data_IF_269235427396
#
_entry.id   IF_269235427396
#
_cell.length_a   1.000
_cell.length_b   1.000
_cell.length_c   1.000
_cell.angle_alpha   90.00
_cell.angle_beta   90.00
_cell.angle_gamma   90.00
#
_symmetry.space_group_name_H-M   'P 1'
#
loop_
_entity.id
_entity.type
_entity.pdbx_description
1 polymer ?
#
# COMPACT_ATOMS: atom_id res chain seq x y z
N UNK A 1 3.93 25.91 14.64
CA UNK A 1 5.47 25.01 14.71
C UNK A 1 6.61 26.74 14.48
N UNK A 2 6.70 27.71 13.48
CA UNK A 2 7.07 29.08 13.66
C UNK A 2 6.78 29.38 15.26
N UNK A 3 5.81 29.88 15.84
CA UNK A 3 5.61 30.13 17.35
C UNK A 3 6.59 29.34 18.14
N UNK A 4 7.52 28.12 18.18
CA UNK A 4 8.26 27.28 18.83
C UNK A 4 9.17 27.47 18.53
N UNK A 5 9.87 28.11 17.59
CA UNK A 5 11.20 28.58 17.44
C UNK A 5 11.23 29.58 18.53
N UNK A 6 11.12 30.45 18.79
CA UNK A 6 10.74 31.69 19.69
C UNK A 6 10.99 31.28 20.86
N UNK A 7 10.70 30.09 21.24
CA UNK A 7 11.05 29.62 22.77
C UNK A 7 12.28 28.84 22.97
N UNK A 8 12.67 28.43 21.75
CA UNK A 8 14.34 27.61 22.43
C UNK A 8 15.49 28.34 22.49
N UNK A 9 15.06 29.98 21.67
CA UNK A 9 16.40 30.61 21.54
C UNK A 9 15.87 32.30 22.58
N UNK A 10 15.56 32.12 23.44
CA UNK A 10 15.28 33.10 24.37
C UNK A 10 15.66 32.74 26.17
N UNK A 11 16.85 32.22 26.51
CA UNK A 11 17.20 32.59 28.06
C UNK A 11 16.95 34.09 28.36
N UNK A 12 16.36 34.67 28.74
CA UNK A 12 16.86 35.44 30.52
C UNK A 12 15.01 36.62 30.41
N UNK A 13 14.58 35.74 32.24
CA UNK A 13 13.78 37.03 32.70
C UNK A 13 12.29 36.89 32.66
N UNK A 14 11.78 36.78 33.02
CA UNK A 14 10.63 37.26 34.43
C UNK A 14 9.88 36.27 35.31
N UNK A 15 9.64 35.88 36.27
CA UNK A 15 8.78 35.67 36.90
C UNK A 15 7.16 36.12 37.39
N UNK A 16 6.63 35.31 37.56
CA UNK A 16 4.71 35.63 37.37
C UNK A 16 4.04 34.30 37.52
N UNK A 17 3.99 34.40 38.86
CA UNK A 17 3.18 32.82 39.12
C UNK A 17 1.93 33.18 38.77
N UNK A 18 0.84 31.99 38.16
CA UNK A 18 -0.77 31.88 37.55
C UNK A 18 -0.88 30.23 37.81
N UNK A 19 -1.21 29.85 39.17
CA UNK A 19 -1.79 28.04 38.92
C UNK A 19 -2.91 28.40 37.41
N UNK A 20 -3.17 27.29 36.93
CA UNK A 20 -4.23 26.60 36.15
C UNK A 20 -4.34 25.16 36.35
N UNK A 21 -4.97 24.35 36.98
CA UNK A 21 -4.80 23.11 36.79
C UNK A 21 -5.08 21.97 35.49
N UNK A 22 -4.00 21.37 35.80
CA UNK A 22 -4.04 20.32 34.60
C UNK A 22 -4.89 19.31 34.50
N UNK A 23 -6.07 19.21 33.27
CA UNK A 23 -6.89 18.20 33.19
C UNK A 23 -5.73 17.20 32.33
N UNK A 24 -5.19 16.35 32.88
CA UNK A 24 -4.66 15.09 32.48
C UNK A 24 -5.41 14.38 31.26
N UNK A 25 -5.33 14.93 30.49
CA UNK A 25 -4.91 13.61 28.87
C UNK A 25 -3.56 13.50 28.61
N UNK A 26 -3.53 12.27 28.61
CA UNK A 26 -1.85 11.15 28.23
C UNK A 26 -2.01 11.33 26.68
N UNK A 27 -1.40 12.48 26.48
CA UNK A 27 -0.40 12.99 25.24
C UNK A 27 0.72 12.27 25.55
N UNK A 28 1.30 11.31 24.68
CA UNK A 28 2.60 11.48 24.34
C UNK A 28 3.12 12.48 23.94
N UNK A 29 3.85 12.86 24.72
CA UNK A 29 4.37 14.35 24.59
C UNK A 29 6.21 13.78 23.72
N UNK A 30 5.90 14.17 22.61
CA UNK A 30 6.64 13.95 21.36
C UNK A 30 8.27 14.36 21.25
N UNK A 31 7.98 15.49 22.05
CA UNK A 31 9.03 16.22 22.44
C UNK A 31 9.88 16.35 23.87
N UNK A 32 9.48 15.50 24.92
CA UNK A 32 9.46 15.05 26.50
C UNK A 32 11.27 15.38 26.53
N UNK A 33 11.75 16.03 27.59
CA UNK A 33 13.06 16.59 27.97
C UNK A 33 14.05 15.31 27.88
N UNK A 34 14.94 15.16 27.36
CA UNK A 34 15.95 14.34 27.51
C UNK A 34 16.90 13.37 26.05
N UNK A 35 16.01 13.79 25.14
CA UNK A 35 16.79 13.83 24.02
C UNK A 35 17.03 14.17 22.81
N UNK A 36 18.31 14.93 22.80
CA UNK A 36 18.96 16.16 21.58
C UNK A 36 18.60 15.94 20.12
N UNK A 37 18.91 14.44 19.74
CA UNK A 37 18.62 13.84 18.69
C UNK A 37 17.99 14.91 17.46
N UNK A 38 16.55 14.73 17.62
CA UNK A 38 15.93 15.09 17.11
C UNK A 38 15.54 16.61 16.22
N UNK A 39 16.33 17.18 16.87
CA UNK A 39 16.08 18.78 17.09
C UNK A 39 17.21 18.91 15.67
N UNK A 40 17.87 18.70 15.46
CA UNK A 40 18.48 18.91 13.82
C UNK A 40 18.00 18.73 13.13
N UNK A 41 17.20 17.44 12.39
CA UNK A 41 16.79 17.37 11.07
C UNK A 41 15.29 17.64 11.31
N UNK A 42 14.53 18.19 12.27
CA UNK A 42 13.37 18.67 12.61
C UNK A 42 13.11 20.00 11.35
N UNK A 43 14.04 20.59 11.81
CA UNK A 43 14.05 22.35 10.69
C UNK A 43 14.30 21.85 9.21
N UNK A 44 15.01 21.14 8.93
CA UNK A 44 15.09 20.72 7.08
C UNK A 44 13.50 19.88 7.16
N UNK A 45 13.02 18.82 7.47
CA UNK A 45 12.03 18.36 7.36
C UNK A 45 10.48 18.91 7.53
N UNK A 46 10.69 20.07 8.24
CA UNK A 46 9.67 20.74 8.59
C UNK A 46 9.71 21.65 7.19
N UNK A 47 10.53 22.31 6.10
CA UNK A 47 10.89 23.21 5.39
C UNK A 47 10.31 22.28 3.35
N UNK A 48 10.82 21.26 4.16
CA UNK A 48 11.00 20.18 2.97
C UNK A 48 9.04 20.11 3.22
N UNK A 49 8.37 19.65 4.15
CA UNK A 49 6.62 19.67 3.72
C UNK A 49 6.14 20.50 3.79
N UNK A 50 6.67 21.93 4.33
CA UNK A 50 6.29 22.91 4.04
C UNK A 50 6.27 23.05 2.41
N UNK A 51 7.30 23.18 2.00
CA UNK A 51 7.72 23.67 0.41
C UNK A 51 6.76 22.13 -0.31
N UNK A 52 6.73 21.21 0.07
CA UNK A 52 5.72 19.86 -0.60
C UNK A 52 4.45 20.53 -0.51
N UNK A 53 3.68 20.62 0.40
CA UNK A 53 2.41 20.89 0.88
C UNK A 53 2.12 22.01 0.54
N UNK A 54 2.72 23.46 -0.09
CA UNK A 54 2.07 24.66 -0.46
C UNK A 54 2.51 24.47 -1.98
N UNK A 55 3.45 23.35 -2.65
CA UNK A 55 3.48 23.61 -4.26
C UNK A 55 2.55 21.89 -4.72
N UNK A 56 2.04 21.57 -4.40
CA UNK A 56 1.06 19.90 -4.21
C UNK A 56 0.17 21.10 -5.27
N UNK A 57 -0.29 20.13 -6.47
CA UNK A 57 -1.25 20.50 -7.63
C UNK A 57 -2.51 19.43 -7.27
N UNK A 58 -3.66 20.08 -7.37
CA UNK A 58 -4.99 19.52 -7.26
C UNK A 58 -5.36 19.09 -5.55
N UNK A 59 -5.81 18.38 -5.52
CA UNK A 59 -6.18 18.02 -4.37
C UNK A 59 -4.80 17.55 -2.95
N UNK A 60 -5.50 18.42 -1.67
CA UNK A 60 -3.93 18.33 -0.77
C UNK A 60 -3.98 16.43 -0.65
N UNK A 61 -3.34 15.55 -1.03
CA UNK A 61 -3.46 14.27 -1.34
C UNK A 61 -2.61 14.23 0.17
N UNK A 62 -0.99 14.89 0.19
CA UNK A 62 -0.22 14.87 1.09
C UNK A 62 -0.94 15.32 2.41
N UNK A 63 -1.40 14.88 3.70
CA UNK A 63 -1.60 16.45 4.85
C UNK A 63 -0.73 15.92 5.83
N UNK A 64 -0.68 17.10 6.99
CA UNK A 64 -0.33 16.99 8.17
C UNK A 64 -0.08 15.93 8.99
N UNK A 65 -1.05 15.01 8.51
CA UNK A 65 -0.88 13.36 9.80
C UNK A 65 -0.16 12.64 8.63
N UNK A 66 0.20 12.48 7.62
CA UNK A 66 1.29 12.42 6.66
C UNK A 66 3.00 12.79 7.67
N UNK A 67 2.89 13.69 7.23
CA UNK A 67 3.97 14.42 7.72
C UNK A 67 4.35 14.60 9.41
N UNK A 68 3.07 14.03 10.50
CA UNK A 68 2.98 13.44 11.59
C UNK A 68 3.85 12.19 12.19
N UNK A 69 3.57 11.07 11.14
CA UNK A 69 3.47 9.62 11.20
C UNK A 69 4.92 9.49 10.65
N UNK A 70 5.52 10.47 9.58
CA UNK A 70 7.24 10.61 9.30
C UNK A 70 7.66 10.76 10.40
N UNK A 71 7.43 11.84 11.17
CA UNK A 71 7.96 12.16 12.55
C UNK A 71 8.04 10.74 13.63
N UNK A 72 6.96 10.64 13.81
CA UNK A 72 7.00 9.36 14.07
C UNK A 72 8.02 8.13 14.20
N UNK A 73 7.92 7.81 12.78
CA UNK A 73 8.74 6.57 12.44
C UNK A 73 10.00 6.95 12.33
N UNK A 74 10.46 8.15 12.29
CA UNK A 74 12.11 8.43 12.22
C UNK A 74 12.55 8.52 13.81
N UNK A 75 11.78 8.86 14.46
CA UNK A 75 11.99 8.53 15.96
C UNK A 75 11.80 7.36 16.51
N UNK A 76 11.20 6.35 15.84
CA UNK A 76 11.06 5.12 16.46
C UNK A 76 12.31 4.56 16.55
N UNK A 77 13.36 4.99 15.63
CA UNK A 77 14.83 4.66 14.86
C UNK A 77 15.25 4.07 16.25
N UNK A 78 16.38 3.18 16.90
CA UNK A 78 17.18 2.61 17.96
C UNK A 78 17.89 4.03 18.33
N UNK A 79 17.65 4.57 19.43
CA UNK A 79 18.68 5.26 20.18
C UNK A 79 20.05 4.62 20.22
N UNK A 80 21.13 5.52 19.46
CA UNK A 80 22.71 5.00 18.55
C UNK A 80 22.83 6.04 17.28
N UNK A 81 21.71 5.58 16.71
CA UNK A 81 22.17 6.51 15.47
C UNK A 81 22.00 8.01 15.65
N UNK A 82 22.85 8.91 15.19
CA UNK A 82 23.04 9.92 15.66
C UNK A 82 22.69 10.89 14.09
N UNK A 83 23.09 9.90 13.24
CA UNK A 83 22.75 10.29 11.90
C UNK A 83 21.57 9.86 10.74
N UNK A 84 20.92 10.76 10.56
CA UNK A 84 19.40 10.40 9.26
C UNK A 84 20.32 9.53 8.44
N UNK A 85 19.83 8.22 8.25
CA UNK A 85 20.44 7.62 7.12
C UNK A 85 19.53 7.82 5.42
N UNK A 86 19.96 8.15 4.26
CA UNK A 86 19.24 8.00 3.22
C UNK A 86 17.90 7.36 2.94
N UNK A 87 18.45 6.07 3.44
CA UNK A 87 17.44 4.27 3.32
C UNK A 87 16.28 4.64 4.12
N UNK A 88 16.70 5.43 5.44
CA UNK A 88 15.90 5.61 6.30
C UNK A 88 14.47 6.85 6.18
N UNK A 89 15.25 7.49 5.67
CA UNK A 89 14.31 8.64 5.17
C UNK A 89 13.46 8.30 4.12
N UNK A 90 14.42 7.50 3.17
CA UNK A 90 13.32 7.06 1.89
C UNK A 90 12.02 6.29 2.42
N UNK A 91 12.65 5.02 3.14
CA UNK A 91 11.75 4.51 3.88
C UNK A 91 10.29 4.91 4.42
N UNK A 92 10.76 5.88 5.48
CA UNK A 92 9.95 6.50 5.91
C UNK A 92 8.93 7.48 5.22
N UNK A 93 9.58 8.39 4.32
CA UNK A 93 8.85 8.97 3.17
C UNK A 93 7.69 7.97 2.52
N UNK A 94 8.22 7.18 1.76
CA UNK A 94 7.73 6.02 1.01
C UNK A 94 6.26 5.60 1.66
N UNK A 95 6.46 5.01 2.90
CA UNK A 95 5.48 4.66 4.13
C UNK A 95 4.39 5.64 4.12
N UNK A 96 4.98 6.90 4.23
CA UNK A 96 3.91 8.06 4.63
C UNK A 96 2.96 8.79 3.37
N UNK A 97 3.73 9.02 2.47
CA UNK A 97 3.54 9.87 1.71
C UNK A 97 3.43 9.07 0.24
N UNK A 98 2.90 7.51 0.31
CA UNK A 98 2.52 6.99 -0.46
C UNK A 98 1.21 6.99 -1.33
N UNK A 99 0.83 6.26 -2.05
CA UNK A 99 -0.56 6.50 -2.82
C UNK A 99 -0.55 6.78 -4.39
N UNK A 100 0.04 7.97 -4.80
CA UNK A 100 0.52 8.82 -5.66
C UNK A 100 2.44 8.68 -6.06
N UNK A 101 3.09 7.80 -7.11
CA UNK A 101 3.93 7.53 -7.33
C UNK A 101 4.76 8.79 -7.69
N UNK A 102 4.30 9.64 -8.32
CA UNK A 102 5.33 10.81 -8.83
C UNK A 102 5.14 11.70 -7.78
N UNK A 103 3.93 11.88 -6.69
CA UNK A 103 4.04 12.50 -5.39
C UNK A 103 5.39 12.53 -5.00
N UNK A 104 4.80 11.37 -4.61
CA UNK A 104 6.02 10.55 -3.70
C UNK A 104 7.44 10.56 -4.19
N UNK A 105 8.00 11.02 -5.43
CA UNK A 105 8.97 10.91 -5.71
C UNK A 105 9.39 12.33 -5.97
N UNK A 106 8.94 13.24 -6.43
CA UNK A 106 8.62 14.70 -5.97
C UNK A 106 9.27 15.23 -4.68
N UNK A 107 8.30 14.75 -3.38
CA UNK A 107 8.37 14.53 -2.40
C UNK A 107 9.95 14.13 -1.99
N UNK A 108 10.38 13.30 -2.22
CA UNK A 108 11.24 12.21 -1.58
C UNK A 108 12.33 13.34 -2.08
N UNK A 109 12.97 13.41 -3.27
CA UNK A 109 13.72 14.26 -4.37
C UNK A 109 13.66 15.89 -3.11
N UNK A 110 12.70 16.38 -2.96
CA UNK A 110 13.09 17.75 -2.00
C UNK A 110 13.11 18.16 -0.74
N UNK A 111 12.77 16.28 0.28
CA UNK A 111 13.29 15.93 1.48
C UNK A 111 15.13 15.69 1.29
N UNK A 112 15.36 14.78 0.20
CA UNK A 112 16.85 15.09 0.10
C UNK A 112 17.50 15.97 -0.23
N UNK A 113 17.03 17.06 -1.03
CA UNK A 113 17.79 18.07 -0.90
C UNK A 113 17.93 19.27 0.05
N UNK A 114 16.82 19.25 1.01
CA UNK A 114 17.00 19.69 2.29
C UNK A 114 17.59 19.04 3.61
N UNK A 115 17.70 18.09 3.05
CA UNK A 115 17.87 16.87 4.23
C UNK A 115 19.60 17.52 3.99
N UNK A 116 19.96 17.10 2.93
CA UNK A 116 21.36 16.55 2.40
C UNK A 116 21.90 17.86 1.81
N UNK A 117 22.16 18.86 1.84
CA UNK A 117 22.14 19.87 1.46
C UNK A 117 23.64 19.87 0.22
N UNK A 118 24.93 19.19 0.92
CA UNK A 118 26.35 19.08 0.58
C UNK A 118 26.06 17.88 -0.68
N UNK A 119 24.94 17.12 -0.70
CA UNK A 119 25.25 16.17 -1.96
C UNK A 119 24.08 17.28 -3.39
N UNK A 120 24.67 15.96 -4.52
CA UNK A 120 24.02 16.72 -5.74
C UNK A 120 22.56 16.49 -5.68
N UNK A 121 21.78 17.72 -5.91
CA UNK A 121 20.41 17.44 -6.09
C UNK A 121 19.54 16.27 -6.42
N UNK A 122 18.77 15.16 -6.11
CA UNK A 122 18.64 14.21 -6.38
C UNK A 122 17.65 14.18 -8.04
N UNK A 123 17.84 13.35 -8.69
CA UNK A 123 17.04 12.54 -10.15
C UNK A 123 15.44 12.42 -9.04
N UNK A 124 14.35 12.59 -9.27
CA UNK A 124 12.98 12.38 -8.47
C UNK A 124 12.66 11.04 -9.55
N UNK A 125 13.20 10.63 -10.90
CA UNK A 125 13.08 9.25 -11.50
C UNK A 125 13.75 8.56 -11.08
N UNK A 126 15.16 8.51 -10.92
CA UNK A 126 16.43 7.77 -10.58
C UNK A 126 16.24 7.56 -9.14
N UNK A 127 14.99 7.94 -8.56
CA UNK A 127 15.68 7.61 -7.13
C UNK A 127 15.07 6.22 -5.92
N UNK A 128 15.82 5.34 -5.79
CA UNK A 128 16.06 3.96 -5.10
C UNK A 128 14.94 3.77 -3.97
N UNK A 129 13.58 4.10 -4.56
CA UNK A 129 12.49 3.64 -3.68
C UNK A 129 12.17 2.31 -3.35
N UNK A 130 11.90 2.43 -1.80
CA UNK A 130 11.56 0.53 -1.67
C UNK A 130 10.66 0.58 -2.30
N UNK A 131 10.83 -1.02 -2.81
CA UNK A 131 9.44 -1.94 -3.22
C UNK A 131 8.13 -1.85 -2.74
N UNK A 132 7.32 -2.15 -3.17
CA UNK A 132 5.63 -1.99 -2.62
C UNK A 132 5.61 -2.93 -1.86
N UNK A 133 5.89 -4.37 -1.91
CA UNK A 133 6.20 -5.42 -1.10
C UNK A 133 6.53 -5.13 0.18
N UNK A 134 8.07 -4.48 0.12
CA UNK A 134 8.84 -4.14 1.33
C UNK A 134 7.99 -3.08 2.29
N UNK A 135 7.24 -2.13 1.76
CA UNK A 135 6.59 -0.65 2.75
C UNK A 135 5.06 -1.68 3.26
N UNK A 136 4.71 -2.49 1.98
CA UNK A 136 3.47 -3.12 2.72
C UNK A 136 3.50 -3.93 3.88
N UNK A 137 5.14 -4.69 3.55
CA UNK A 137 4.91 -5.95 4.81
C UNK A 137 5.78 -5.09 6.03
N UNK A 138 6.13 -4.14 5.82
CA UNK A 138 6.78 -3.11 7.26
C UNK A 138 5.46 -2.29 7.69
N UNK A 139 4.60 -2.09 7.33
CA UNK A 139 3.28 -1.06 7.75
C UNK A 139 2.68 -2.97 8.82
N UNK A 140 2.66 -3.97 8.16
CA UNK A 140 1.43 -4.65 8.89
C UNK A 140 2.67 -5.25 9.89
N UNK A 141 3.83 -5.14 9.75
CA UNK A 141 4.63 -5.69 11.00
C UNK A 141 3.75 -4.52 11.96
N UNK A 142 4.32 -3.46 11.64
CA UNK A 142 4.45 -1.96 12.25
C UNK A 142 3.00 -2.05 13.35
N UNK A 143 3.17 -2.57 14.45
CA UNK A 143 1.72 -2.71 15.49
C UNK A 143 1.48 -0.99 16.04
N UNK A 144 1.86 -0.14 15.54
CA UNK A 144 1.90 1.33 15.70
C UNK A 144 1.11 2.31 14.76
N UNK A 145 1.51 1.82 13.37
CA UNK A 145 1.68 2.17 12.09
C UNK A 145 0.04 2.45 11.46
N UNK A 146 -0.10 3.38 10.88
CA UNK A 146 -1.96 3.67 10.23
C UNK A 146 -2.47 2.09 9.99
N UNK A 147 -4.04 1.49 9.74
CA UNK A 147 -4.34 1.16 8.33
C UNK A 147 -3.56 1.50 7.07
N UNK A 148 -3.85 0.42 6.53
CA UNK A 148 -3.51 0.35 4.91
C UNK A 148 -4.40 0.78 4.21
N UNK A 149 -4.20 1.41 3.26
CA UNK A 149 -4.96 1.09 2.05
C UNK A 149 -4.27 0.90 0.66
N UNK A 150 -4.97 -0.58 0.32
CA UNK A 150 -4.20 -0.76 -1.03
C UNK A 150 -4.99 -0.16 -2.30
N UNK A 151 -4.12 0.66 -2.93
CA UNK A 151 -4.89 1.10 -3.72
C UNK A 151 -4.05 0.12 -5.59
N UNK A 152 -4.85 -0.22 -6.25
CA UNK A 152 -4.90 -1.55 -7.07
C UNK A 152 -5.51 -0.68 -8.64
N UNK A 153 -5.35 -1.64 -9.48
CA UNK A 153 -6.01 -1.24 -11.14
C UNK A 153 -6.66 -2.98 -11.76
N UNK A 154 -7.93 -2.35 -11.51
CA UNK A 154 -8.86 -3.88 -12.14
C UNK A 154 -8.65 -4.98 -11.45
N UNK A 155 -9.13 -4.58 -10.02
CA UNK A 155 -9.15 -5.59 -8.79
C UNK A 155 -8.07 -6.39 -8.50
N UNK A 156 -6.97 -6.38 -9.13
CA UNK A 156 -5.69 -7.25 -8.50
C UNK A 156 -5.28 -7.33 -7.11
N UNK A 157 -5.49 -5.90 -6.39
CA UNK A 157 -4.80 -6.28 -5.15
C UNK A 157 -4.91 -7.54 -4.14
N UNK A 158 -6.45 -8.03 -4.68
CA UNK A 158 -6.29 -9.48 -2.85
C UNK A 158 -5.87 -10.30 -3.17
N UNK A 159 -5.78 -10.69 -4.85
CA UNK A 159 -5.43 -11.73 -4.87
C UNK A 159 -3.72 -11.77 -4.43
N UNK A 160 -3.40 -10.15 -4.74
CA UNK A 160 -1.71 -10.41 -5.41
C UNK A 160 -1.17 -10.27 -3.41
N UNK A 161 -1.95 -9.75 -2.60
CA UNK A 161 -1.66 -9.55 -1.04
C UNK A 161 -1.82 -11.00 -0.25
N UNK A 162 -2.55 -11.76 -0.81
CA UNK A 162 -2.89 -13.72 -0.56
C UNK A 162 -1.43 -14.22 -0.83
N UNK A 163 -0.99 -14.08 -2.79
CA UNK A 163 0.22 -14.63 -3.33
C UNK A 163 1.72 -13.92 -2.66
N UNK A 164 1.84 -12.83 -2.41
CA UNK A 164 3.14 -12.61 -1.98
C UNK A 164 2.88 -13.12 -0.55
N UNK A 165 2.21 -13.36 0.11
CA UNK A 165 2.41 -13.73 1.22
C UNK A 165 2.15 -12.29 2.51
N UNK A 166 1.80 -11.77 2.30
CA UNK A 166 1.56 -10.16 2.87
C UNK A 166 0.63 -10.28 3.69
N UNK A 167 -0.94 -10.89 3.49
CA UNK A 167 -1.70 -11.22 3.98
C UNK A 167 -2.22 -13.13 4.39
N UNK A 168 -2.44 -13.52 5.45
CA UNK A 168 -2.60 -15.08 5.14
C UNK A 168 -4.62 -15.23 5.27
N UNK A 169 -5.13 -15.40 4.22
CA UNK A 169 -6.21 -15.87 3.87
C UNK A 169 -7.24 -16.36 4.98
N UNK A 170 -6.05 -17.74 5.44
CA UNK A 170 -6.87 -18.81 6.43
C UNK A 170 -6.97 -17.69 8.01
N UNK A 171 -6.58 -16.53 8.43
CA UNK A 171 -6.44 -15.72 9.19
C UNK A 171 -7.33 -14.23 9.23
N UNK A 172 -6.71 -13.86 8.03
CA UNK A 172 -7.76 -12.77 7.82
C UNK A 172 -9.46 -12.60 7.67
N UNK A 173 -10.23 -11.50 8.27
CA UNK A 173 -11.36 -11.50 8.15
C UNK A 173 -11.97 -10.85 6.32
N UNK A 174 -12.14 -11.19 5.51
CA UNK A 174 -12.69 -10.60 4.23
C UNK A 174 -13.94 -10.31 4.32
N UNK A 175 -14.24 -8.83 3.92
CA UNK A 175 -15.31 -8.13 4.24
C UNK A 175 -15.56 -7.59 2.98
N UNK A 176 -16.44 -7.75 2.03
CA UNK A 176 -16.55 -7.50 0.88
C UNK A 176 -18.14 -6.32 0.36
N UNK A 177 -17.59 -5.20 0.07
CA UNK A 177 -18.94 -4.29 -0.31
C UNK A 177 -19.86 -4.60 -1.44
N UNK A 178 -21.03 -5.33 -0.79
CA UNK A 178 -22.14 -5.46 -1.89
C UNK A 178 -22.63 -3.83 -2.39
N UNK A 179 -22.65 -3.50 -3.83
CA UNK A 179 -23.29 -3.39 -5.03
C UNK A 179 -24.90 -3.37 -5.08
N UNK A 180 -24.92 -5.11 -4.61
CA UNK A 180 -26.25 -5.05 -5.54
C UNK A 180 -27.30 -4.13 -4.28
N UNK A 181 -28.88 -3.91 -4.72
CA UNK A 181 -29.41 -2.67 -3.94
C UNK A 181 -30.54 -3.46 -3.08
N UNK A 182 -30.42 -4.60 -2.94
CA UNK A 182 -31.16 -5.59 -1.74
C UNK A 182 -30.26 -5.50 -0.77
N UNK A 183 -28.70 -5.62 -0.98
CA UNK A 183 -27.63 -5.60 0.23
C UNK A 183 -27.52 -4.69 0.95
N UNK A 184 -28.15 -3.36 0.13
CA UNK A 184 -27.73 -1.86 1.01
C UNK A 184 -28.58 -1.65 1.88
N UNK A 185 -29.00 -3.13 3.11
CA UNK A 185 -29.94 -3.04 4.16
C UNK A 185 -28.84 -2.04 5.72
N UNK A 186 -29.45 -1.38 6.34
CA UNK A 186 -28.85 -1.19 7.09
C UNK A 186 -28.04 -2.63 8.72
N UNK A 187 -29.39 -3.35 8.05
CA UNK A 187 -28.59 -4.95 8.80
C UNK A 187 -27.31 -5.08 8.70
N UNK A 188 -27.31 -5.10 7.19
CA UNK A 188 -26.14 -5.48 6.24
C UNK A 188 -24.53 -4.95 6.91
N UNK A 189 -24.93 -3.70 6.62
CA UNK A 189 -23.76 -3.05 7.60
C UNK A 189 -23.48 -3.10 8.68
N UNK A 190 -24.60 -3.29 9.52
CA UNK A 190 -24.65 -3.46 11.08
C UNK A 190 -23.81 -4.96 11.19
N UNK A 191 -24.29 -5.44 10.38
CA UNK A 191 -23.45 -7.40 10.19
C UNK A 191 -21.55 -7.07 10.16
N UNK A 192 -21.36 -6.88 9.34
CA UNK A 192 -19.86 -6.32 8.63
C UNK A 192 -19.15 -5.72 9.87
N UNK A 193 -19.91 -4.14 10.65
CA UNK A 193 -19.28 -3.94 11.42
C UNK A 193 -19.34 -4.80 12.83
N UNK A 194 -20.26 -5.32 13.10
CA UNK A 194 -20.01 -6.95 13.80
C UNK A 194 -18.33 -7.70 13.77
N UNK A 195 -18.66 -8.13 12.49
CA UNK A 195 -17.23 -8.54 11.71
C UNK A 195 -16.23 -8.06 12.25
N UNK A 196 -16.40 -6.64 11.79
CA UNK A 196 -14.82 -6.28 12.43
C UNK A 196 -14.90 -6.21 14.03
N UNK A 197 -15.57 -5.46 14.70
CA UNK A 197 -15.36 -5.75 16.27
C UNK A 197 -15.01 -7.02 17.08
N UNK A 198 -15.55 -8.27 16.08
CA UNK A 198 -15.10 -9.55 16.52
C UNK A 198 -13.67 -9.99 16.28
N UNK A 199 -13.14 -9.40 15.24
CA UNK A 199 -11.92 -9.56 14.49
C UNK A 199 -10.95 -8.72 15.35
N UNK A 200 -11.52 -7.49 15.68
CA UNK A 200 -10.52 -6.38 17.19
C UNK A 200 -10.17 -6.90 18.13
N UNK A 201 -11.08 -7.54 18.50
CA UNK A 201 -11.38 -8.17 19.85
C UNK A 201 -10.16 -9.62 19.70
N UNK A 202 -10.14 -10.15 18.03
CA UNK A 202 -9.06 -11.62 17.93
C UNK A 202 -7.96 -10.87 17.44
N UNK A 203 -7.54 -9.77 17.25
CA UNK A 203 -6.56 -9.52 17.22
C UNK A 203 -6.48 -9.58 15.55
N UNK A 204 -7.06 -10.20 14.44
CA UNK A 204 -6.95 -10.24 13.38
C UNK A 204 -7.05 -9.30 12.21
N UNK A 205 -6.54 -9.70 10.85
CA UNK A 205 -6.57 -8.82 9.89
C UNK A 205 -7.59 -8.69 9.42
N UNK A 206 -8.94 -7.68 9.68
CA UNK A 206 -9.77 -7.29 8.53
C UNK A 206 -9.61 -6.62 7.05
N UNK A 207 -9.85 -7.04 5.74
CA UNK A 207 -9.60 -6.88 4.76
C UNK A 207 -10.46 -6.32 3.79
N UNK A 208 -11.39 -5.34 3.71
CA UNK A 208 -12.51 -4.25 3.24
C UNK A 208 -11.94 -3.89 1.82
N UNK A 209 -13.13 -5.39 0.85
CA UNK A 209 -12.83 -4.71 -0.40
C UNK A 209 -14.27 -4.10 -1.00
N UNK A 210 -13.64 -3.19 -1.67
CA UNK A 210 -14.94 -1.88 -2.25
C UNK A 210 -15.81 -1.84 -1.01
N UNK A 211 -15.72 -1.28 -0.14
CA UNK A 211 -16.68 -1.11 0.93
C UNK A 211 -17.01 0.38 1.77
N UNK A 212 -17.39 1.10 0.56
CA UNK A 212 -17.24 2.81 1.29
C UNK A 212 -18.22 3.19 2.28
N UNK A 213 -19.20 2.38 2.31
CA UNK A 213 -20.41 2.60 3.28
C UNK A 213 -19.87 2.41 4.79
N UNK A 214 -18.78 1.63 4.67
CA UNK A 214 -18.16 1.04 6.02
C UNK A 214 -17.56 2.43 6.23
N UNK A 215 -17.02 3.20 5.87
CA UNK A 215 -16.22 4.18 6.74
C UNK A 215 -16.53 4.77 7.72
N UNK A 216 -17.92 5.35 7.69
CA UNK A 216 -18.68 6.04 8.49
C UNK A 216 -18.48 5.50 10.08
N UNK A 217 -19.11 3.76 10.22
CA UNK A 217 -18.76 3.47 11.29
C UNK A 217 -17.76 2.89 11.64
N UNK A 218 -16.21 3.20 11.17
CA UNK A 218 -15.09 2.50 11.46
C UNK A 218 -14.10 4.15 11.43
N UNK A 219 -14.40 4.98 11.88
CA UNK A 219 -14.18 6.81 11.97
C UNK A 219 -13.51 6.64 13.05
N UNK A 220 -13.81 6.27 14.61
CA UNK A 220 -13.23 6.00 15.34
C UNK A 220 -11.89 4.70 15.30
N UNK A 221 -11.99 4.32 14.47
CA UNK A 221 -10.60 2.87 14.35
C UNK A 221 -9.82 3.49 13.50
N UNK A 222 -10.38 4.02 12.45
CA UNK A 222 -9.06 4.77 11.44
C UNK A 222 -8.35 6.05 12.12
N UNK A 223 -8.77 6.46 13.13
CA UNK A 223 -8.19 7.66 13.36
C UNK A 223 -7.35 6.68 14.81
N UNK A 224 -7.26 5.60 15.28
CA UNK A 224 -6.71 5.24 16.07
C UNK A 224 -7.17 5.83 17.75
N UNK A 225 -8.15 6.46 17.74
CA UNK A 225 -8.18 6.87 19.00
C UNK A 225 -8.47 6.38 20.34
N UNK A 226 -7.88 5.56 20.98
CA UNK A 226 -7.61 4.59 21.96
C UNK A 226 -7.65 4.96 23.10
N UNK A 227 -8.79 4.47 23.79
CA UNK A 227 -9.24 4.63 25.05
C UNK A 227 -8.47 3.58 26.09
N UNK A 228 -7.44 3.86 27.12
CA UNK A 228 -6.77 2.77 27.98
C UNK A 228 -7.83 2.53 29.23
N UNK A 229 -8.38 1.16 29.39
CA UNK A 229 -8.98 1.17 30.49
C UNK A 229 -7.64 0.03 31.27
N UNK A 230 -7.76 -0.03 32.80
CA UNK A 230 -7.09 -1.11 33.24
C UNK A 230 -8.15 -2.04 33.84
N UNK A 231 -8.15 -3.32 33.02
CA UNK A 231 -9.06 -4.15 33.44
C UNK A 231 -8.57 -4.67 34.71
N UNK A 232 -10.18 -4.51 35.85
CA UNK A 232 -10.38 -4.59 37.25
C UNK A 232 -10.10 -5.80 37.40
N UNK A 233 -9.97 -7.28 36.79
CA UNK A 233 -9.42 -7.97 36.95
C UNK A 233 -8.48 -9.13 36.62
N UNK A 234 -7.56 -8.34 35.61
CA UNK A 234 -6.11 -8.73 35.30
C UNK A 234 -5.04 -7.72 35.27
N UNK A 235 -5.50 -6.58 35.99
CA UNK A 235 -4.72 -5.03 36.26
C UNK A 235 -4.17 -4.71 35.05
N UNK A 236 -4.26 -5.45 33.81
CA UNK A 236 -3.77 -5.13 32.47
C UNK A 236 -3.92 -3.97 32.11
N UNK A 237 -3.64 -3.16 31.28
CA UNK A 237 -3.78 -2.05 30.68
C UNK A 237 -4.49 -2.45 29.07
N UNK A 238 -5.61 -2.50 28.91
CA UNK A 238 -6.71 -3.07 27.48
C UNK A 238 -6.86 -1.23 26.93
N UNK A 239 -6.65 -1.83 25.81
CA UNK A 239 -7.27 -0.53 24.75
C UNK A 239 -8.29 -1.08 24.06
N UNK A 240 -9.22 -0.03 24.10
CA UNK A 240 -10.37 0.32 23.71
C UNK A 240 -10.91 1.16 22.18
N UNK A 241 -11.48 0.98 21.85
CA UNK A 241 -11.55 1.62 20.59
C UNK A 241 -13.85 2.05 20.16
N UNK A 242 -13.82 2.92 19.92
CA UNK A 242 -15.65 3.37 20.06
C UNK A 242 -15.76 2.74 18.23
N UNK A 243 -16.86 2.06 18.07
CA UNK A 243 -17.34 1.74 16.99
C UNK A 243 -18.84 2.57 17.16
N UNK A 244 -19.59 2.60 16.04
CA UNK A 244 -21.05 2.80 15.57
C UNK A 244 -21.56 1.65 14.73
N UNK A 245 -22.42 1.13 15.76
CA UNK A 245 -23.47 0.06 14.97
C UNK A 245 -24.47 0.59 15.27
N UNK A 246 -25.16 0.23 13.92
CA UNK A 246 -26.49 1.29 13.82
C UNK A 246 -26.56 2.76 14.50
N UNK A 247 -27.35 2.98 15.17
CA UNK A 247 -28.13 4.12 15.61
C UNK A 247 -26.79 4.43 16.88
N UNK A 248 -26.04 3.71 17.93
CA UNK A 248 -25.64 3.13 18.97
C UNK A 248 -23.49 3.04 18.89
N UNK A 249 -23.42 3.86 19.71
CA UNK A 249 -21.84 4.13 19.75
C UNK A 249 -21.63 2.89 20.99
N UNK A 250 -20.34 1.67 20.43
CA UNK A 250 -19.73 0.97 21.52
C UNK A 250 -18.26 1.07 21.71
N UNK A 251 -18.22 1.22 22.78
CA UNK A 251 -16.45 0.87 23.55
C UNK A 251 -16.08 -1.04 23.36
N UNK A 252 -14.99 -1.28 22.39
CA UNK A 252 -14.92 -2.54 21.77
C UNK A 252 -13.43 -2.59 22.49
N UNK A 253 -13.41 -3.94 23.12
CA UNK A 253 -11.68 -4.33 23.11
C UNK A 253 -10.86 -3.69 21.76
N UNK A 254 -10.02 -4.19 21.85
CA UNK A 254 -8.88 -4.06 20.59
C UNK A 254 -7.29 -4.66 20.74
N UNK A 255 -6.98 -5.58 20.38
CA UNK A 255 -5.64 -6.51 20.19
C UNK A 255 -5.09 -5.67 19.41
N UNK A 256 -4.00 -5.29 20.57
CA UNK A 256 -2.56 -5.61 19.28
C UNK A 256 -2.00 -5.71 18.05
N UNK A 257 -2.81 -6.53 17.67
CA UNK A 257 -2.19 -7.30 16.65
C UNK A 257 -3.41 -7.12 15.41
N UNK A 258 -4.35 -6.35 15.85
CA UNK A 258 -5.39 -5.80 14.78
C UNK A 258 -4.87 -4.84 13.95
N UNK A 259 -5.63 -5.08 12.64
CA UNK A 259 -5.35 -3.98 11.41
C UNK A 259 -6.71 -4.43 10.54
N UNK A 260 -6.62 -2.96 10.09
CA UNK A 260 -7.26 -2.93 8.95
C UNK A 260 -6.69 -2.90 7.35
N UNK A 261 -7.12 -3.26 6.57
CA UNK A 261 -6.52 -3.58 5.27
C UNK A 261 -7.39 -2.71 3.74
N UNK A 262 -7.58 -1.67 3.39
CA UNK A 262 -8.37 -1.37 2.36
C UNK A 262 -7.67 -1.65 1.58
N UNK A 263 -8.60 -2.28 -0.13
CA UNK A 263 -8.51 -2.58 -1.29
C UNK A 263 -9.63 -1.65 -1.92
N UNK A 264 -8.69 -0.71 -2.47
CA UNK A 264 -9.66 0.11 -3.66
C UNK A 264 -8.92 0.54 -4.62
N UNK A 265 -10.04 1.10 -6.01
CA UNK A 265 -9.51 1.55 -7.60
C UNK A 265 -8.87 2.62 -6.91
N UNK A 266 -7.77 2.87 -8.00
CA UNK A 266 -6.67 3.74 -7.62
C UNK A 266 -7.39 4.96 -8.26
N UNK A 267 -8.62 4.76 -9.99
CA UNK A 267 -9.22 5.62 -9.77
C UNK A 267 -10.48 6.27 -9.08
N UNK A 268 -11.08 5.76 -8.28
CA UNK A 268 -12.08 5.74 -7.42
C UNK A 268 -11.45 6.49 -5.87
N UNK A 269 -10.52 5.85 -5.56
CA UNK A 269 -9.70 6.58 -4.62
C UNK A 269 -8.97 8.22 -4.71
N UNK A 270 -8.92 8.41 -5.97
CA UNK A 270 -8.38 10.02 -6.68
C UNK A 270 -9.64 10.81 -6.55
N UNK A 271 -10.82 10.27 -7.26
CA UNK A 271 -11.74 11.08 -7.85
C UNK A 271 -12.91 11.24 -6.63
N UNK A 272 -13.07 10.01 -5.93
CA UNK A 272 -14.68 9.98 -5.23
C UNK A 272 -14.15 9.85 -3.80
N UNK A 273 -13.21 9.23 -2.74
CA UNK A 273 -12.96 9.47 -1.88
C UNK A 273 -12.31 10.27 -0.89
N UNK A 274 -12.98 10.81 -0.22
CA UNK A 274 -12.47 12.26 0.87
C UNK A 274 -11.31 12.44 1.30
N UNK A 275 -10.80 13.56 1.27
CA UNK A 275 -8.75 13.60 1.53
C UNK A 275 -9.01 13.35 3.08
N UNK A 276 -9.66 13.82 4.17
CA UNK A 276 -9.89 13.66 5.46
C UNK A 276 -9.59 12.13 5.69
N UNK A 277 -10.61 10.99 4.64
CA UNK A 277 -10.59 9.56 4.72
C UNK A 277 -8.96 9.23 4.30
N UNK A 278 -8.65 9.36 3.19
CA UNK A 278 -7.35 9.05 2.75
C UNK A 278 -6.30 9.23 3.94
N UNK A 279 -6.08 10.29 4.49
CA UNK A 279 -5.08 11.01 5.20
C UNK A 279 -5.06 10.03 6.55
N UNK A 280 -5.83 9.40 6.45
CA UNK A 280 -5.98 8.46 7.99
C UNK A 280 -5.12 7.20 7.91
N UNK A 281 -5.17 6.67 6.37
CA UNK A 281 -4.43 5.59 5.86
C UNK A 281 -3.21 5.57 5.76
N UNK A 282 -2.02 4.97 5.78
CA UNK A 282 -1.07 4.80 4.99
C UNK A 282 -1.38 4.17 3.65
N UNK A 283 -0.77 4.62 2.57
CA UNK A 283 -1.38 4.58 1.08
C UNK A 283 -0.31 3.87 0.40
N UNK A 284 -0.58 2.47 -0.27
CA UNK A 284 0.53 2.43 -1.30
C UNK A 284 -0.76 1.35 -2.45
N UNK A 285 0.46 1.95 -3.67
CA UNK A 285 0.27 1.03 -4.46
C UNK A 285 0.50 -0.36 -5.08
N UNK A 286 -0.27 -1.19 -5.09
CA UNK A 286 0.37 -2.32 -5.56
C UNK A 286 -0.13 -2.79 -6.86
N UNK A 287 0.65 -3.43 -7.77
CA UNK A 287 0.21 -3.90 -9.59
C UNK A 287 0.80 -4.98 -9.39
N UNK A 288 0.81 -5.81 -10.49
CA UNK A 288 1.43 -6.71 -10.69
C UNK A 288 2.38 -6.81 -10.88
N UNK A 289 2.87 -5.88 -11.43
CA UNK A 289 4.21 -5.34 -11.87
C UNK A 289 5.31 -4.78 -10.60
N UNK A 290 4.59 -4.80 -9.71
CA UNK A 290 5.75 -4.32 -8.45
C UNK A 290 6.40 -5.92 -7.89
N UNK A 291 5.32 -6.87 -8.04
CA UNK A 291 6.44 -8.14 -7.55
C UNK A 291 6.70 -9.23 -8.38
N UNK A 292 7.34 -8.60 -10.11
CA UNK A 292 8.18 -9.16 -10.82
C UNK A 292 9.61 -9.29 -10.54
N UNK A 293 9.90 -10.57 -10.44
CA UNK A 293 11.61 -10.40 -10.53
C UNK A 293 12.12 -9.77 -11.54
N UNK A 294 13.29 -9.98 -12.03
CA UNK A 294 14.69 -9.41 -13.42
C UNK A 294 14.14 -10.28 -14.03
N UNK A 295 13.84 -11.91 -14.04
CA UNK A 295 13.46 -12.42 -15.32
C UNK A 295 11.78 -12.02 -15.54
N UNK A 296 10.83 -12.43 -14.49
CA UNK A 296 9.59 -12.04 -15.27
C UNK A 296 9.16 -10.75 -16.06
N UNK A 297 10.16 -9.54 -15.30
CA UNK A 297 10.54 -8.16 -16.05
C UNK A 297 10.80 -8.34 -17.62
N UNK A 298 11.46 -8.83 -17.65
CA UNK A 298 12.20 -8.99 -19.17
C UNK A 298 11.43 -10.16 -20.08
N UNK A 299 10.41 -10.74 -19.37
CA UNK A 299 9.14 -12.01 -19.98
C UNK A 299 8.33 -10.35 -20.66
N UNK A 300 7.99 -9.74 -19.35
CA UNK A 300 6.83 -8.38 -19.46
C UNK A 300 7.16 -7.85 -20.51
N UNK A 301 8.76 -7.48 -21.18
CA UNK A 301 8.88 -6.46 -21.62
C UNK A 301 9.08 -6.70 -23.17
N UNK A 302 9.13 -8.27 -23.15
CA UNK A 302 9.46 -9.55 -24.24
C UNK A 302 7.20 -9.06 -25.06
N UNK A 303 6.79 -9.56 -23.94
CA UNK A 303 5.37 -9.69 -24.09
C UNK A 303 4.39 -8.35 -24.71
N UNK A 304 5.20 -7.29 -23.65
CA UNK A 304 4.62 -5.99 -24.64
C UNK A 304 5.21 -5.96 -25.92
N UNK A 305 6.07 -5.76 -26.10
CA UNK A 305 6.52 -5.77 -27.74
C UNK A 305 5.84 -6.87 -28.68
N UNK A 306 5.94 -8.10 -28.37
CA UNK A 306 4.98 -9.11 -28.78
C UNK A 306 3.27 -8.68 -29.24
N UNK A 307 2.87 -8.29 -28.01
CA UNK A 307 1.38 -7.56 -28.22
C UNK A 307 1.43 -6.32 -29.20
N UNK A 308 2.38 -5.40 -28.96
CA UNK A 308 2.27 -4.51 -29.84
C UNK A 308 2.61 -4.93 -31.14
N UNK A 309 3.61 -5.74 -31.84
CA UNK A 309 3.59 -6.81 -32.81
C UNK A 309 1.85 -7.04 -33.66
N UNK A 310 1.59 -7.63 -32.57
CA UNK A 310 0.17 -7.93 -33.17
C UNK A 310 -1.21 -6.77 -33.49
N UNK A 311 -1.15 -5.41 -32.69
CA UNK A 311 -1.78 -4.64 -32.77
C UNK A 311 -1.93 -4.09 -33.97
N UNK A 312 -0.46 -3.74 -34.35
CA UNK A 312 -0.21 -3.24 -35.14
C UNK A 312 -0.41 -4.10 -36.96
N UNK A 313 -0.40 -5.96 -36.60
CA UNK A 313 -0.35 -6.61 -37.96
C UNK A 313 -1.57 -6.59 -38.20
N UNK A 314 -3.17 -6.85 -36.83
CA UNK A 314 -4.13 -7.08 -37.30
C UNK A 314 -4.85 -5.61 -37.42
N UNK A 315 -4.07 -4.45 -37.71
CA UNK A 315 -4.74 -2.91 -37.53
C UNK A 315 -5.88 -3.08 -36.65
N UNK A 316 -6.11 -3.32 -36.00
CA UNK A 316 -6.96 -3.53 -34.31
C UNK A 316 -5.94 -2.25 -33.56
N UNK A 317 -7.32 -1.69 -33.62
CA UNK A 317 -6.21 -0.38 -32.73
C UNK A 317 -5.80 -0.19 -31.35
N UNK A 318 -6.10 -1.06 -30.89
CA UNK A 318 -5.87 -1.71 -29.47
C UNK A 318 -5.47 -2.92 -28.44
N UNK A 319 -5.34 -3.49 -27.70
CA UNK A 319 -4.85 -4.43 -27.38
C UNK A 319 -6.46 -5.75 -27.31
N UNK A 320 -6.85 -5.07 -26.44
CA UNK A 320 -8.56 -5.47 -26.43
C UNK A 320 -9.61 -5.74 -27.51
N UNK A 321 -9.21 -4.87 -28.63
CA UNK A 321 -9.88 -5.91 -29.95
C UNK A 321 -8.83 -7.04 -30.46
N UNK A 322 -7.38 -7.33 -30.41
CA UNK A 322 -7.25 -8.39 -30.44
C UNK A 322 -6.99 -9.50 -29.68
N UNK A 323 -7.06 -9.34 -28.11
CA UNK A 323 -7.42 -10.40 -26.88
C UNK A 323 -9.00 -9.92 -26.55
N UNK A 324 -9.54 -10.73 -25.98
CA UNK A 324 -11.11 -10.52 -25.58
C UNK A 324 -10.78 -10.38 -23.82
N UNK A 325 -11.41 -9.14 -23.35
CA UNK A 325 -11.22 -8.64 -22.22
C UNK A 325 -9.72 -8.04 -21.40
N UNK A 326 -8.80 -7.88 -22.51
CA UNK A 326 -7.49 -7.09 -22.60
C UNK A 326 -7.63 -5.77 -21.98
N UNK A 327 -7.07 -5.51 -20.61
CA UNK A 327 -7.10 -4.39 -20.21
C UNK A 327 -5.24 -3.99 -19.47
N UNK A 328 -4.70 -2.95 -19.47
CA UNK A 328 -3.26 -3.04 -18.71
C UNK A 328 -3.04 -3.29 -17.94
N UNK A 329 -3.48 -4.20 -17.31
CA UNK A 329 -3.16 -5.48 -15.89
C UNK A 329 -2.78 -6.76 -17.07
N UNK A 330 -3.58 -6.92 -17.81
CA UNK A 330 -3.44 -8.49 -18.46
C UNK A 330 -2.07 -9.37 -18.38
N UNK A 331 -1.23 -8.19 -19.48
CA UNK A 331 0.11 -8.72 -19.95
C UNK A 331 1.01 -8.93 -18.18
N UNK A 332 1.11 -7.74 -17.42
CA UNK A 332 1.45 -8.12 -16.03
C UNK A 332 1.18 -9.04 -15.08
N UNK A 333 0.03 -9.52 -15.22
CA UNK A 333 -0.77 -10.08 -14.39
C UNK A 333 -0.25 -11.93 -14.58
N UNK A 334 -0.64 -11.93 -16.22
CA UNK A 334 0.24 -13.60 -17.19
C UNK A 334 1.93 -13.17 -16.78
N UNK A 335 2.14 -11.99 -17.03
CA UNK A 335 3.76 -12.80 -16.49
C UNK A 335 3.90 -12.64 -15.02
N UNK A 336 3.72 -12.24 -13.69
CA UNK A 336 3.20 -12.78 -12.91
C UNK A 336 3.05 -14.45 -12.32
N UNK A 337 1.84 -14.33 -13.30
CA UNK A 337 1.37 -15.93 -12.68
C UNK A 337 2.31 -17.15 -13.33
N UNK A 338 3.01 -16.90 -14.29
CA UNK A 338 3.80 -17.53 -15.14
C UNK A 338 5.12 -17.94 -14.13
N UNK A 339 5.42 -16.47 -13.55
CA UNK A 339 6.38 -16.94 -12.69
C UNK A 339 6.57 -17.28 -11.62
N UNK A 340 5.25 -17.25 -10.37
CA UNK A 340 4.94 -17.72 -9.42
C UNK A 340 4.72 -19.10 -9.70
N UNK A 341 4.28 -19.40 -10.89
CA UNK A 341 4.13 -21.47 -11.46
C UNK A 341 4.94 -21.68 -11.32
N UNK A 342 6.43 -21.25 -11.86
CA UNK A 342 7.59 -21.67 -11.73
C UNK A 342 8.53 -21.36 -10.90
N UNK A 343 8.02 -20.71 -9.33
CA UNK A 343 8.98 -20.31 -8.25
C UNK A 343 7.98 -21.93 -7.28
N UNK A 344 6.71 -22.21 -7.77
CA UNK A 344 5.75 -23.22 -6.95
C UNK A 344 6.01 -24.69 -7.32
N UNK A 345 6.43 -24.60 -8.59
CA UNK A 345 7.38 -25.99 -9.12
C UNK A 345 8.72 -26.37 -8.80
N UNK A 346 9.56 -25.50 -8.32
CA UNK A 346 10.84 -25.06 -7.91
C UNK A 346 10.65 -25.67 -6.37
N UNK A 347 9.56 -25.34 -6.09
CA UNK A 347 9.25 -25.86 -4.29
C UNK A 347 9.48 -27.15 -4.32
N UNK A 348 8.41 -27.63 -5.27
CA UNK A 348 7.98 -29.15 -5.40
C UNK A 348 9.23 -30.37 -5.72
N UNK A 349 10.02 -29.85 -6.45
CA UNK A 349 11.45 -30.29 -7.09
C UNK A 349 12.38 -30.47 -5.84
N UNK A 350 12.07 -30.27 -4.53
CA UNK A 350 13.25 -30.49 -3.83
C UNK A 350 13.67 -32.38 -3.78
N UNK A 351 14.43 -32.38 -4.55
CA UNK A 351 15.57 -33.92 -4.52
C UNK A 351 16.75 -33.18 -5.15
N UNK A 352 17.41 -32.06 -4.84
CA UNK A 352 18.63 -31.49 -4.99
C UNK A 352 18.80 -30.95 -6.12
N UNK A 353 18.54 -29.69 -6.37
CA UNK A 353 19.62 -28.91 -7.24
C UNK A 353 19.65 -27.62 -6.93
N UNK A 354 20.20 -26.78 -6.24
CA UNK A 354 20.04 -24.85 -6.33
C UNK A 354 20.53 -24.48 -8.00
N UNK A 355 19.51 -25.08 -8.66
CA UNK A 355 19.45 -24.57 -10.41
C UNK A 355 18.63 -23.00 -10.20
N UNK A 356 19.44 -22.43 -10.62
CA UNK A 356 18.98 -21.17 -10.71
C UNK A 356 17.63 -21.00 -11.64
N UNK A 357 16.20 -20.68 -10.77
CA UNK A 357 15.08 -20.61 -11.77
C UNK A 357 14.45 -21.37 -12.95
N UNK A 358 13.93 -22.00 -12.70
CA UNK A 358 12.99 -23.31 -13.55
C UNK A 358 12.74 -22.64 -14.77
N UNK A 359 12.80 -22.60 -15.99
CA UNK A 359 12.38 -22.44 -16.90
C UNK A 359 13.12 -21.39 -17.94
N UNK A 360 13.25 -21.51 -19.14
CA UNK A 360 13.86 -21.16 -20.01
C UNK A 360 13.02 -19.54 -20.28
N UNK A 361 13.82 -18.15 -20.48
CA UNK A 361 13.03 -17.24 -20.63
C UNK A 361 12.10 -17.24 -22.19
N UNK A 362 12.28 -18.08 -22.53
CA UNK A 362 11.95 -18.77 -23.92
C UNK A 362 10.49 -19.97 -24.09
N UNK A 363 10.53 -20.41 -22.68
CA UNK A 363 10.17 -21.52 -22.67
C UNK A 363 8.61 -20.62 -21.77
N UNK A 364 8.60 -19.49 -20.66
CA UNK A 364 7.79 -18.80 -20.43
C UNK A 364 7.09 -17.48 -21.48
N UNK A 365 7.86 -17.43 -22.16
CA UNK A 365 7.39 -16.91 -23.85
C UNK A 365 6.44 -17.32 -24.34
N UNK A 366 6.78 -18.66 -24.83
CA UNK A 366 6.08 -19.49 -25.27
C UNK A 366 4.48 -20.27 -24.33
N UNK A 367 4.81 -20.15 -23.30
CA UNK A 367 3.65 -20.56 -22.52
C UNK A 367 2.72 -19.42 -22.51
N UNK A 368 3.11 -18.05 -22.41
CA UNK A 368 2.15 -16.78 -22.41
C UNK A 368 1.83 -16.48 -23.39
N UNK A 369 2.00 -16.81 -24.75
CA UNK A 369 1.66 -16.54 -25.79
C UNK A 369 0.59 -17.97 -26.16
N UNK A 370 0.59 -19.17 -25.95
CA UNK A 370 -0.04 -20.21 -25.93
C UNK A 370 -1.50 -19.45 -25.18
N UNK A 371 -1.06 -18.96 -23.89
CA UNK A 371 -2.49 -18.65 -22.65
C UNK A 371 -3.38 -16.96 -23.51
N UNK A 372 -2.29 -16.64 -24.24
CA UNK A 372 -3.08 -15.79 -24.74
C UNK A 372 -3.94 -15.81 -25.99
N UNK A 373 -3.44 -17.07 -27.06
CA UNK A 373 -4.19 -17.47 -27.89
C UNK A 373 -5.34 -17.53 -27.38
N UNK A 374 -5.11 -18.03 -26.37
CA UNK A 374 -7.15 -18.96 -26.24
C UNK A 374 -8.06 -17.85 -25.53
N UNK A 375 -7.71 -16.13 -25.77
CA UNK A 375 -8.39 -15.48 -25.31
C UNK A 375 -8.35 -13.89 -26.54
N UNK A 376 -7.47 -14.78 -27.88
CA UNK A 376 -7.52 -13.88 -28.86
C UNK A 376 -8.80 -13.91 -30.26
N UNK A 377 -9.48 -12.96 -30.41
CA UNK A 377 -10.35 -12.72 -31.22
C UNK A 377 -10.21 -13.48 -32.40
N UNK A 378 -11.16 -14.38 -33.07
CA UNK A 378 -11.15 -14.65 -34.39
C UNK A 378 -10.25 -14.08 -35.80
N UNK A 379 -10.81 -12.77 -35.29
CA UNK A 379 -10.67 -12.35 -36.45
C UNK A 379 -9.01 -11.11 -36.24
N UNK A 380 -8.34 -11.17 -34.73
CA UNK A 380 -7.00 -11.76 -34.55
C UNK A 380 -6.13 -12.56 -35.10
N UNK A 381 -6.43 -13.69 -34.62
CA UNK A 381 -6.11 -15.04 -35.00
C UNK A 381 -5.72 -15.37 -36.67
N UNK A 382 -7.03 -15.07 -37.49
CA UNK A 382 -6.85 -15.09 -38.53
C UNK A 382 -6.29 -13.73 -39.81
N UNK A 383 -5.77 -12.64 -39.08
CA UNK A 383 -5.59 -11.40 -39.64
C UNK A 383 -3.53 -11.38 -39.14
N UNK A 384 -3.14 -11.81 -38.05
CA UNK A 384 -1.93 -12.08 -37.35
C UNK A 384 -1.32 -13.11 -37.45
N UNK A 385 -0.26 -13.19 -38.41
CA UNK A 385 0.56 -14.14 -39.04
C UNK A 385 1.00 -15.38 -37.93
N UNK A 386 1.61 -14.27 -36.72
CA UNK A 386 1.81 -15.12 -35.85
C UNK A 386 1.23 -15.93 -34.71
N UNK A 387 -0.25 -15.20 -34.23
CA UNK A 387 -0.86 -16.09 -33.90
C UNK A 387 -1.65 -17.19 -34.63
N UNK A 388 -1.78 -17.15 -35.86
CA UNK A 388 -1.83 -17.98 -37.06
C UNK A 388 -1.00 -19.39 -36.55
N UNK A 389 0.34 -19.07 -36.53
CA UNK A 389 1.23 -20.44 -36.66
C UNK A 389 1.36 -20.95 -34.87
N UNK A 390 0.75 -19.94 -34.42
CA UNK A 390 0.88 -20.61 -32.55
C UNK A 390 -0.75 -21.57 -32.34
N UNK A 391 -1.80 -21.73 -33.58
CA UNK A 391 -3.23 -21.92 -33.37
C UNK A 391 -2.68 -23.26 -34.01
N UNK A 392 -1.95 -23.15 -35.62
CA UNK A 392 -1.26 -24.64 -36.09
C UNK A 392 -0.36 -25.22 -35.46
N UNK A 393 0.39 -24.62 -34.79
CA UNK A 393 1.16 -25.46 -33.47
C UNK A 393 0.67 -26.68 -32.77
N UNK A 394 -0.89 -26.15 -32.47
CA UNK A 394 -1.40 -25.92 -31.36
C UNK A 394 -2.22 -27.51 -31.39
N UNK A 395 -3.07 -27.54 -33.38
CA UNK A 395 -3.30 -28.27 -33.54
C UNK A 395 -2.98 -29.73 -33.56
N UNK A 396 -1.61 -29.34 -34.38
CA UNK A 396 -0.59 -30.73 -34.91
C UNK A 396 -0.35 -31.45 -33.50
N UNK A 397 -0.09 -30.56 -32.08
CA UNK A 397 0.31 -31.05 -30.80
C UNK A 397 -0.86 -31.98 -30.09
N UNK A 398 -1.91 -31.71 -30.76
CA UNK A 398 -3.24 -32.56 -29.50
C UNK A 398 -4.27 -33.40 -31.03
N UNK A 399 -3.20 -33.72 -31.83
CA UNK A 399 -3.45 -34.74 -33.18
C UNK A 399 -2.54 -36.19 -32.47
N UNK A 400 -2.25 -36.39 -31.58
CA UNK A 400 -0.51 -37.38 -31.28
C UNK A 400 -1.03 -37.85 -29.89
N UNK A 401 -1.81 -37.28 -28.91
CA UNK A 401 -2.15 -37.37 -27.61
C UNK A 401 -3.39 -38.46 -28.49
#
# INVERSE_FOLDING_TARGET
ILHWQATVGGGEGAAGAGERKAGGGGGDNLFGEGRPACAAWLAPLSRAYHAVYTQQEGRDFIGMRDFYNLLKLLRARPAGDRELAREDLLMALARNFGGKPEVLRRAAARFLAECYPDEPAPDAEALPLPPARALLAANLADRVARHLMVLTANGAALPLLFRAGLVDPDRATLLVGSEFPEDRSELFLVDQVNQVKLAMAAGRTVVLLDHDNIYEALYDVLNQRYVVRKDPTSGRSVRMLRLAIGARSQLCQVEPGFRLVVVAERAHAYARLDLPLLNRFEKQVLLPEDLLRPAGRQLLDALRAWADGLVRESGAGTLQAVFCGAHPGTLPSLALQLQMEAEAAADDDDAGAAAEGGGSPAAWLAAAKRRLLAVATPLAALHCRELRALADDAEEGGAGE
#
